data_IF_481651192646
#
_entry.id   IF_481651192646
#
_cell.length_a   1.000
_cell.length_b   1.000
_cell.length_c   1.000
_cell.angle_alpha   90.00
_cell.angle_beta   90.00
_cell.angle_gamma   90.00
#
_symmetry.space_group_name_H-M   'P 1'
#
loop_
_entity.id
_entity.type
_entity.pdbx_description
1 polymer ?
#
# COMPACT_ATOMS: atom_id res chain seq x y z
N UNK A 1 -2.77 -3.50 -10.42
CA UNK A 1 -1.44 -3.67 -10.48
C UNK A 1 -1.28 -4.49 -8.56
N UNK A 2 -1.79 -3.70 -8.01
CA UNK A 2 -1.39 -4.78 -6.63
C UNK A 2 -1.97 -5.94 -6.70
N UNK A 3 -3.58 -5.44 -6.88
CA UNK A 3 -3.96 -7.35 -7.11
C UNK A 3 -3.35 -8.42 -7.59
N UNK A 4 -2.70 -7.70 -8.89
CA UNK A 4 -1.80 -9.13 -9.25
C UNK A 4 -0.72 -9.11 -8.49
N UNK A 5 -0.02 -8.24 -7.96
CA UNK A 5 1.46 -8.60 -7.26
C UNK A 5 0.98 -9.48 -5.72
N UNK A 6 -0.17 -9.26 -5.34
CA UNK A 6 -0.57 -9.84 -4.13
C UNK A 6 -0.76 -11.24 -4.56
N UNK A 7 -1.53 -11.64 -5.62
CA UNK A 7 -1.93 -12.55 -6.41
C UNK A 7 -0.96 -13.76 -6.70
N UNK A 8 0.34 -13.21 -7.13
CA UNK A 8 1.91 -13.47 -7.41
C UNK A 8 2.84 -13.92 -6.31
N UNK A 9 2.01 -13.63 -4.72
CA UNK A 9 2.59 -14.12 -3.92
C UNK A 9 3.67 -12.80 -3.04
N UNK A 10 3.39 -11.59 -3.56
CA UNK A 10 3.75 -10.69 -2.94
C UNK A 10 2.99 -10.15 -1.89
N UNK A 11 4.04 -9.96 -0.67
CA UNK A 11 2.66 -9.38 0.14
C UNK A 11 2.73 -7.89 0.25
N UNK A 12 1.40 -6.93 0.18
CA UNK A 12 1.39 -5.32 0.18
C UNK A 12 1.48 -5.02 1.43
N UNK A 13 2.21 -4.17 1.46
CA UNK A 13 2.53 -3.14 2.48
C UNK A 13 0.83 -2.29 2.46
N UNK A 14 0.09 -2.19 3.47
CA UNK A 14 -1.30 -1.72 3.66
C UNK A 14 -1.11 -1.48 4.72
N UNK A 15 -1.80 -0.73 5.60
CA UNK A 15 -1.95 -0.47 6.87
C UNK A 15 -4.18 -0.87 7.28
N UNK A 16 -4.45 -1.41 5.97
CA UNK A 16 -6.00 -1.85 6.29
C UNK A 16 -7.23 -1.01 7.18
N UNK A 17 -6.96 0.84 7.19
CA UNK A 17 -7.68 1.57 7.54
C UNK A 17 -9.03 1.41 6.74
N UNK A 18 -9.21 1.45 5.51
CA UNK A 18 -9.81 1.73 4.66
C UNK A 18 -10.54 0.22 4.37
N UNK A 19 -12.02 0.28 4.30
CA UNK A 19 -12.26 -1.23 4.10
C UNK A 19 -13.05 -1.39 2.77
N UNK A 20 -13.75 -2.67 2.51
CA UNK A 20 -13.68 -2.28 0.57
C UNK A 20 -15.25 -2.45 1.37
N UNK A 21 -15.85 -1.33 -0.52
CA UNK A 21 -16.76 -0.89 -0.14
C UNK A 21 -17.30 -1.09 -2.23
N UNK A 22 -18.91 -1.13 -2.11
CA UNK A 22 -19.45 -0.96 -4.13
C UNK A 22 -18.72 -0.86 -4.63
N UNK A 23 -17.28 0.27 -4.75
CA UNK A 23 -16.70 0.63 -5.95
C UNK A 23 -15.33 0.14 -5.90
N UNK A 24 -15.08 -0.81 -4.72
CA UNK A 24 -13.72 -1.47 -4.38
C UNK A 24 -14.27 -2.82 -3.71
N UNK A 25 -14.86 -3.53 -4.10
CA UNK A 25 -14.86 -4.78 -3.06
C UNK A 25 -13.92 -5.80 -2.59
N UNK A 26 -12.94 -5.77 -3.39
CA UNK A 26 -11.77 -6.05 -2.97
C UNK A 26 -10.80 -5.16 -1.68
N UNK A 27 -11.48 -4.29 -1.47
CA UNK A 27 -10.32 -3.63 -0.52
C UNK A 27 -9.58 -2.85 -0.83
N UNK A 28 -9.04 -1.75 -0.63
CA UNK A 28 -7.81 -1.16 -0.64
C UNK A 28 -6.12 -1.64 -0.26
N UNK A 29 -5.10 -1.19 -0.81
CA UNK A 29 -3.90 -1.39 -0.28
C UNK A 29 -4.12 0.09 0.15
N UNK A 30 -3.93 0.51 0.80
CA UNK A 30 -3.90 2.10 1.22
C UNK A 30 -2.84 2.25 2.87
N UNK A 31 -1.40 2.64 2.22
CA UNK A 31 -0.55 2.61 3.58
C UNK A 31 -0.32 4.23 3.41
N UNK A 32 -1.08 5.09 4.99
CA UNK A 32 -1.17 6.55 5.43
C UNK A 32 0.01 7.22 5.09
N UNK A 33 1.22 6.29 5.71
CA UNK A 33 2.56 6.79 5.97
C UNK A 33 2.92 7.31 4.25
N UNK A 34 2.65 7.04 3.24
CA UNK A 34 3.10 6.83 1.65
C UNK A 34 2.73 8.57 1.76
N UNK A 35 1.59 9.48 2.42
CA UNK A 35 1.50 10.71 2.32
C UNK A 35 2.66 11.86 3.19
N UNK A 36 3.32 11.50 3.75
CA UNK A 36 4.25 12.21 4.18
C UNK A 36 5.37 11.15 4.18
N UNK A 37 5.59 10.48 3.20
CA UNK A 37 7.18 10.04 2.79
C UNK A 37 8.29 10.81 2.35
N UNK A 38 7.94 12.02 1.90
CA UNK A 38 9.00 12.82 1.38
C UNK A 38 9.61 13.82 2.94
N UNK A 39 8.74 13.78 3.91
CA UNK A 39 9.05 14.25 4.97
C UNK A 39 9.71 13.34 6.20
N UNK A 40 9.28 12.25 5.85
CA UNK A 40 10.00 10.97 6.96
C UNK A 40 10.02 9.70 6.04
N UNK A 41 11.00 10.11 5.34
CA UNK A 41 11.58 9.03 4.32
C UNK A 41 11.94 7.86 5.45
N UNK A 42 12.27 7.35 6.77
CA UNK A 42 12.81 6.06 7.08
C UNK A 42 11.51 5.03 7.19
N UNK A 43 10.17 5.70 7.13
CA UNK A 43 9.23 5.19 6.95
C UNK A 43 8.99 3.82 5.60
N UNK A 44 10.17 4.55 4.59
CA UNK A 44 10.28 3.23 3.58
C UNK A 44 10.67 2.07 3.92
N UNK A 45 11.45 1.60 5.73
CA UNK A 45 12.20 0.73 6.05
C UNK A 45 10.73 -0.41 6.28
N UNK A 46 9.01 -0.12 6.39
CA UNK A 46 8.14 -0.87 6.79
C UNK A 46 7.75 -1.96 5.21
N UNK A 47 8.24 -1.72 4.15
CA UNK A 47 8.18 -1.97 2.61
C UNK A 47 9.28 -2.92 2.66
N UNK A 48 10.32 -3.04 3.62
CA UNK A 48 11.07 -4.88 3.17
C UNK A 48 10.37 -5.84 3.21
N UNK A 49 10.45 -6.69 2.32
CA UNK A 49 9.91 -7.68 1.52
C UNK A 49 8.05 -8.23 1.59
N UNK A 50 7.80 -6.71 1.11
CA UNK A 50 6.65 -6.19 0.65
C UNK A 50 6.47 -5.49 -0.41
N UNK A 51 5.31 -5.09 -1.50
CA UNK A 51 5.20 -4.08 -2.18
C UNK A 51 4.04 -3.06 -2.17
N UNK A 52 4.94 -2.11 -2.24
CA UNK A 52 4.11 -0.79 -2.31
C UNK A 52 4.68 -0.32 -3.47
N UNK A 53 3.36 0.89 -3.86
CA UNK A 53 3.00 1.54 -5.30
C UNK A 53 3.18 3.09 -4.81
N UNK A 54 4.10 3.87 -4.30
CA UNK A 54 3.63 5.49 -4.58
C UNK A 54 3.80 6.16 -5.70
N UNK A 55 2.33 7.28 -5.52
CA UNK A 55 2.14 7.95 -6.40
C UNK A 55 2.31 9.46 -5.65
N UNK A 56 3.37 9.72 -6.19
CA UNK A 56 3.64 11.47 -5.60
C UNK A 56 3.70 12.15 -7.29
N UNK A 57 3.34 13.88 -6.82
CA UNK A 57 3.36 14.58 -7.90
C UNK A 57 4.84 15.58 -8.35
#
# INVERSE_FOLDING_TARGET
MMQMLVAGGIPALSDGLRTPDENNPKGYFEWEPAKTLQEHPENIVAAEGKVVKIISA
#
